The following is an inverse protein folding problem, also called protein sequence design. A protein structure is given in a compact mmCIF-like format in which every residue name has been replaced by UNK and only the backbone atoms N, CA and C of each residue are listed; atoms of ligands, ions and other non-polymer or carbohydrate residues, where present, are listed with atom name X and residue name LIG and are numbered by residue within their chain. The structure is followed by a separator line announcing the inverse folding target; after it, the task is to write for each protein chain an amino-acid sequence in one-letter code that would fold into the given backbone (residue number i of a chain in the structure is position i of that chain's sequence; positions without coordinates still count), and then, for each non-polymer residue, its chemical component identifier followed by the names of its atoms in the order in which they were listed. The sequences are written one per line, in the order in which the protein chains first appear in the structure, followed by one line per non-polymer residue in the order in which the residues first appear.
data_IF_923194173975
#
_entry.id   IF_923194173975
#
_cell.length_a   1.000
_cell.length_b   1.000
_cell.length_c   1.000
_cell.angle_alpha   90.00
_cell.angle_beta   90.00
_cell.angle_gamma   90.00
#
_symmetry.space_group_name_H-M   'P 1'
#
loop_
_entity.id
_entity.type
_entity.pdbx_description
1 polymer ?
#
# COMPACT_ATOMS: atom_id res chain seq x y z
N UNK A 1 -25.68 -34.12 -17.09
CA UNK A 1 -26.20 -33.02 -16.15
C UNK A 1 -25.87 -32.61 -15.10
N UNK A 2 -24.33 -31.58 -14.99
CA UNK A 2 -23.60 -31.10 -13.90
C UNK A 2 -24.61 -30.30 -13.73
N UNK A 3 -25.33 -30.86 -12.45
CA UNK A 3 -26.55 -29.58 -11.24
C UNK A 3 -26.14 -28.65 -11.20
N UNK A 4 -27.08 -27.71 -11.83
CA UNK A 4 -26.84 -26.25 -11.12
C UNK A 4 -26.58 -25.81 -9.39
N UNK A 5 -26.33 -27.36 -8.87
CA UNK A 5 -25.79 -26.74 -7.85
C UNK A 5 -24.38 -27.10 -7.97
N UNK A 6 -23.69 -27.73 -8.59
CA UNK A 6 -22.24 -27.86 -8.45
C UNK A 6 -21.77 -26.69 -9.18
N UNK A 7 -22.32 -26.06 -9.83
CA UNK A 7 -21.85 -25.01 -10.74
C UNK A 7 -21.93 -23.81 -9.87
N UNK A 8 -23.15 -24.04 -9.11
CA UNK A 8 -22.95 -22.47 -7.76
C UNK A 8 -21.76 -23.11 -6.62
N UNK A 9 -21.57 -23.79 -6.42
CA UNK A 9 -21.05 -24.15 -5.93
C UNK A 9 -19.06 -24.14 -5.89
N UNK A 10 -19.36 -24.31 -6.98
CA UNK A 10 -18.13 -23.95 -7.46
C UNK A 10 -17.41 -22.55 -7.66
N UNK A 11 -18.50 -21.58 -8.20
CA UNK A 11 -18.41 -20.11 -8.43
C UNK A 11 -18.27 -19.72 -7.11
N UNK A 12 -19.19 -20.07 -5.79
CA UNK A 12 -19.23 -19.49 -4.35
C UNK A 12 -17.27 -20.23 -3.81
N UNK A 13 -16.75 -21.30 -4.00
CA UNK A 13 -15.46 -21.53 -3.92
C UNK A 13 -14.54 -20.68 -4.47
N UNK A 14 -14.63 -20.21 -5.88
CA UNK A 14 -14.05 -19.14 -6.43
C UNK A 14 -13.85 -17.95 -6.21
N UNK A 15 -15.48 -17.12 -5.80
CA UNK A 15 -15.27 -16.44 -4.98
C UNK A 15 -14.59 -16.03 -3.37
N UNK A 16 -14.97 -16.65 -2.73
CA UNK A 16 -14.26 -16.87 -1.68
C UNK A 16 -12.75 -17.19 -1.52
N UNK A 17 -11.99 -17.49 -2.07
CA UNK A 17 -10.50 -18.01 -2.40
C UNK A 17 -10.12 -16.43 -3.45
N UNK A 18 -10.82 -15.85 -3.82
CA UNK A 18 -10.70 -14.50 -4.32
C UNK A 18 -10.17 -13.15 -3.52
N UNK A 19 -11.93 -13.64 -2.36
CA UNK A 19 -11.71 -12.25 -1.17
C UNK A 19 -11.02 -12.84 0.02
N UNK A 20 -10.53 -13.91 0.07
CA UNK A 20 -9.31 -14.63 0.72
C UNK A 20 -7.76 -13.64 0.28
N UNK A 21 -7.50 -14.05 -0.74
CA UNK A 21 -6.29 -13.99 -1.49
C UNK A 21 -6.49 -11.97 -0.98
N UNK A 22 -7.37 -11.40 -1.60
CA UNK A 22 -7.64 -9.77 -1.60
C UNK A 22 -7.38 -9.67 0.27
N UNK A 23 -7.54 -10.30 1.09
CA UNK A 23 -7.63 -9.69 2.39
C UNK A 23 -6.34 -9.57 2.53
N UNK A 24 -6.05 -11.10 2.12
CA UNK A 24 -4.15 -11.49 2.47
C UNK A 24 -3.47 -10.39 2.39
N UNK A 25 -3.55 -10.16 1.02
CA UNK A 25 -2.63 -9.01 0.34
C UNK A 25 -2.97 -7.50 1.25
N UNK A 26 -4.55 -6.95 1.22
CA UNK A 26 -4.16 -6.13 2.52
C UNK A 26 -3.68 -5.69 3.64
N UNK A 27 -4.17 -7.13 4.39
CA UNK A 27 -3.09 -7.31 5.46
C UNK A 27 -1.40 -7.08 5.51
N UNK A 28 -1.05 -7.76 4.36
CA UNK A 28 0.18 -7.37 4.09
C UNK A 28 0.94 -5.82 3.87
N UNK A 29 -0.18 -5.93 3.06
CA UNK A 29 0.46 -4.06 2.66
C UNK A 29 -0.11 -2.89 4.07
N UNK A 30 -0.96 -3.46 4.77
CA UNK A 30 -1.58 -2.74 6.32
C UNK A 30 0.13 -3.10 7.02
N UNK A 31 0.01 -4.02 7.24
CA UNK A 31 1.52 -4.62 7.99
C UNK A 31 2.86 -4.15 7.99
N UNK A 32 3.12 -3.36 6.12
CA UNK A 32 4.01 -2.76 5.80
C UNK A 32 3.59 -1.11 5.96
N UNK A 33 2.79 -0.69 5.81
CA UNK A 33 2.44 0.81 6.16
C UNK A 33 2.31 1.18 8.01
N UNK A 34 2.29 0.22 8.63
CA UNK A 34 1.77 0.17 10.12
C UNK A 34 3.16 0.38 10.64
N UNK A 35 4.51 -0.38 9.82
CA UNK A 35 6.18 -0.59 10.40
C UNK A 35 6.49 0.65 9.68
N UNK A 36 6.08 1.71 8.46
CA UNK A 36 6.38 3.01 8.27
C UNK A 36 6.38 3.97 9.15
N UNK A 37 4.66 3.74 9.59
CA UNK A 37 4.30 4.77 10.27
C UNK A 37 4.76 4.75 11.90
N UNK A 38 5.25 3.35 12.21
CA UNK A 38 5.30 3.30 13.67
C UNK A 38 6.90 4.16 13.55
N UNK A 39 7.37 3.28 12.69
CA UNK A 39 8.97 4.04 12.80
C UNK A 39 9.20 5.75 12.41
N UNK A 40 7.64 6.70 11.83
CA UNK A 40 8.41 7.64 11.46
C UNK A 40 7.61 8.53 13.20
N UNK A 41 6.58 8.08 13.56
CA UNK A 41 6.43 8.33 15.18
C UNK A 41 7.52 8.22 16.29
N UNK A 42 8.12 7.02 16.08
CA UNK A 42 9.93 6.91 17.17
C UNK A 42 10.45 8.29 16.62
N UNK A 43 10.60 7.85 15.49
CA UNK A 43 11.90 8.91 14.48
C UNK A 43 11.22 10.42 14.68
N UNK A 44 10.56 10.96 15.43
CA UNK A 44 9.35 12.36 15.37
C UNK A 44 9.57 12.46 17.11
N UNK A 45 9.91 11.89 17.50
CA UNK A 45 10.10 12.02 19.59
C UNK A 45 11.48 12.61 19.44
N UNK A 46 12.40 12.39 18.08
CA UNK A 46 13.82 13.25 18.83
C UNK A 46 13.53 14.59 17.91
N UNK A 47 13.62 15.32 18.04
CA UNK A 47 13.70 16.91 17.60
C UNK A 47 14.89 16.83 16.57
N UNK A 48 14.83 17.24 15.33
CA UNK A 48 16.09 17.22 14.14
C UNK A 48 16.74 18.37 14.29
N UNK A 49 17.07 19.31 15.37
CA UNK A 49 17.80 20.10 15.73
C UNK A 49 18.74 19.41 16.78
N UNK A 50 18.21 18.56 17.36
CA UNK A 50 19.23 17.37 18.50
C UNK A 50 20.00 16.85 17.68
N UNK A 51 19.83 16.39 16.58
CA UNK A 51 20.61 15.22 15.87
C UNK A 51 21.46 15.71 15.45
N UNK A 52 22.88 15.24 15.51
CA UNK A 52 24.03 15.57 14.14
C UNK A 52 23.79 15.15 12.90
N UNK A 53 24.42 15.57 12.53
CA UNK A 53 24.70 15.32 10.65
C UNK A 53 25.03 13.69 10.26
N UNK A 54 25.38 12.63 11.04
CA UNK A 54 24.74 11.13 10.56
C UNK A 54 23.39 10.93 10.78
N UNK A 55 23.42 11.51 12.26
CA UNK A 55 21.88 10.87 12.52
C UNK A 55 20.86 11.20 11.61
N UNK A 56 20.97 12.43 10.81
CA UNK A 56 20.38 13.05 10.01
C UNK A 56 20.05 12.37 8.84
N UNK A 57 21.26 12.05 8.27
CA UNK A 57 21.64 11.77 7.11
C UNK A 57 21.28 9.45 6.89
N UNK A 58 21.77 9.02 8.30
CA UNK A 58 20.58 7.93 8.46
C UNK A 58 19.28 8.01 8.09
N UNK A 59 18.53 9.40 8.74
CA UNK A 59 17.53 9.12 8.71
C UNK A 59 16.77 9.86 7.36
N UNK A 60 17.88 10.51 6.70
CA UNK A 60 17.02 10.99 5.29
C UNK A 60 17.58 9.76 4.43
N UNK A 61 18.24 8.49 4.31
CA UNK A 61 17.95 7.54 3.71
C UNK A 61 17.04 6.60 3.92
N UNK A 62 16.91 6.36 5.76
CA UNK A 62 15.85 5.26 5.89
C UNK A 62 14.43 6.44 5.25
N UNK A 63 14.05 7.31 5.12
CA UNK A 63 12.60 7.96 4.54
C UNK A 63 12.90 7.43 3.18
N UNK A 64 13.95 8.02 2.31
CA UNK A 64 14.29 7.46 1.30
C UNK A 64 13.89 5.47 0.79
N UNK A 65 14.24 4.65 1.52
CA UNK A 65 13.56 3.23 1.56
C UNK A 65 12.23 3.31 1.88
N UNK A 66 11.45 3.79 2.35
CA UNK A 66 10.21 3.92 2.49
C UNK A 66 9.36 4.38 1.34
N UNK A 67 9.60 5.48 0.98
CA UNK A 67 9.03 5.81 -0.27
C UNK A 67 9.74 4.74 -1.38
N UNK A 68 10.39 4.04 -1.46
CA UNK A 68 11.04 3.01 -2.41
C UNK A 68 9.49 1.82 -2.54
N UNK A 69 9.67 1.99 -1.16
CA UNK A 69 8.75 0.82 -0.26
C UNK A 69 7.07 0.94 -0.98
N UNK A 70 6.54 2.56 -0.82
CA UNK A 70 5.52 2.72 -0.76
C UNK A 70 5.43 3.01 -2.29
N UNK A 71 6.34 3.02 -3.28
CA UNK A 71 5.91 3.22 -5.20
C UNK A 71 6.37 1.49 -5.54
N UNK A 72 7.30 0.86 -4.82
CA UNK A 72 6.96 -0.70 -5.12
C UNK A 72 5.37 -0.85 -4.77
N UNK A 73 5.02 -1.40 -3.82
CA UNK A 73 3.35 -1.54 -3.26
C UNK A 73 2.41 -0.81 -4.40
N UNK A 74 1.95 0.76 -4.45
CA UNK A 74 1.49 1.04 -5.52
C UNK A 74 1.82 0.52 -6.98
N UNK A 75 2.99 0.07 -7.53
CA UNK A 75 3.24 -0.20 -8.75
C UNK A 75 2.49 -1.61 -9.03
N UNK A 76 2.95 -2.68 -8.09
CA UNK A 76 2.71 -4.09 -7.93
C UNK A 76 0.73 -4.13 -7.83
N UNK A 77 0.15 -3.14 -6.72
CA UNK A 77 -1.31 -3.28 -6.76
C UNK A 77 -1.96 -2.74 -8.43
N UNK A 78 -1.14 -1.69 -8.79
CA UNK A 78 -1.59 -1.42 -10.21
C UNK A 78 -1.66 -1.77 -11.21
N UNK A 79 0.06 -2.68 -11.08
CA UNK A 79 0.04 -3.84 -12.41
C UNK A 79 -1.16 -4.91 -11.88
N UNK A 80 -1.78 -5.19 -11.13
CA UNK A 80 -2.44 -6.87 -10.75
C UNK A 80 -3.80 -5.87 -11.30
N UNK A 81 -4.39 -4.42 -10.88
CA UNK A 81 -5.60 -4.36 -11.38
C UNK A 81 -5.35 -4.26 -12.85
N UNK A 82 -4.62 -3.64 -13.68
CA UNK A 82 -4.36 -3.03 -15.11
C UNK A 82 -4.24 -4.75 -15.78
N UNK A 83 -3.63 -5.97 -15.11
CA UNK A 83 -4.04 -7.18 -15.42
C UNK A 83 -4.82 -7.88 -15.66
N UNK A 84 -5.63 -7.56 -14.70
CA UNK A 84 -7.11 -7.51 -14.34
C UNK A 84 -8.22 -7.41 -16.08
N UNK A 85 -7.32 -6.32 -16.16
CA UNK A 85 -8.71 -5.43 -17.33
C UNK A 85 -7.82 -6.46 -18.60
N UNK A 86 -7.18 -7.50 -18.63
CA UNK A 86 -6.44 -7.50 -19.77
C UNK A 86 -7.01 -9.41 -20.20
N UNK A 87 -7.43 -9.77 -19.04
CA UNK A 87 -7.60 -11.19 -18.65
C UNK A 87 -8.94 -11.80 -18.73
N UNK A 88 -10.00 -11.25 -19.90
CA UNK A 88 -11.00 -11.39 -20.64
C UNK A 88 -11.87 -11.85 -19.05
N UNK A 89 -12.17 -13.08 -19.33
CA UNK A 89 -13.65 -13.35 -17.99
C UNK A 89 -12.83 -13.52 -16.81
N UNK A 90 -11.97 -14.24 -16.70
CA UNK A 90 -11.38 -14.16 -15.06
C UNK A 90 -11.41 -12.48 -15.05
N UNK A 91 -10.80 -11.73 -15.56
CA UNK A 91 -10.33 -10.70 -14.98
C UNK A 91 -11.76 -10.06 -14.68
N UNK A 92 -12.98 -10.06 -15.26
CA UNK A 92 -14.10 -9.25 -15.28
C UNK A 92 -14.80 -9.62 -13.80
N UNK A 93 -14.54 -10.57 -13.60
CA UNK A 93 -15.18 -11.24 -12.04
C UNK A 93 -14.22 -10.79 -10.67
N UNK A 94 -12.53 -10.83 -10.99
CA UNK A 94 -12.11 -9.79 -10.23
C UNK A 94 -12.17 -8.53 -10.31
N UNK A 95 -12.61 -8.10 -11.16
CA UNK A 95 -12.66 -6.19 -11.20
C UNK A 95 -14.33 -6.13 -10.96
N UNK A 96 -15.40 -7.02 -10.82
CA UNK A 96 -16.39 -6.97 -10.36
C UNK A 96 -16.58 -6.71 -9.03
N UNK A 97 -15.48 -8.47 -8.21
CA UNK A 97 -15.35 -8.27 -6.92
C UNK A 97 -14.39 -7.04 -6.09
N UNK A 98 -13.98 -6.48 -6.81
CA UNK A 98 -13.52 -5.31 -6.38
C UNK A 98 -14.21 -4.19 -6.05
N UNK A 99 -14.96 -3.67 -7.73
CA UNK A 99 -15.63 -2.75 -7.30
C UNK A 99 -16.73 -2.94 -5.97
N UNK A 100 -17.11 -4.45 -5.17
CA UNK A 100 -18.29 -5.16 -5.08
C UNK A 100 -17.94 -4.60 -3.18
N UNK A 101 -16.16 -5.09 -2.92
CA UNK A 101 -15.78 -4.70 -1.93
C UNK A 101 -15.21 -3.90 -1.46
N UNK A 102 -15.23 -2.48 -2.23
CA UNK A 102 -14.87 -1.16 -2.25
C UNK A 102 -16.11 -0.39 -2.56
N UNK A 103 -17.12 -0.91 -2.94
CA UNK A 103 -18.71 0.11 -3.19
C UNK A 103 -19.14 1.09 -1.70
N UNK A 104 -18.51 0.82 -0.57
CA UNK A 104 -18.82 1.49 0.29
C UNK A 104 -17.67 2.19 1.34
N UNK A 105 -16.71 2.64 0.03
CA UNK A 105 -15.20 3.72 0.49
C UNK A 105 -15.09 4.39 -0.56
N UNK A 106 -14.80 5.45 0.37
CA UNK A 106 -14.62 7.30 -0.57
C UNK A 106 -13.87 6.69 -1.74
N UNK A 107 -12.66 6.53 -1.70
CA UNK A 107 -12.08 5.94 -2.87
C UNK A 107 -12.07 4.91 -4.00
N UNK A 108 -12.04 4.41 -4.83
CA UNK A 108 -12.25 3.96 -5.95
C UNK A 108 -11.21 2.14 -5.28
N UNK A 109 -10.02 2.73 -5.07
CA UNK A 109 -8.69 1.70 -4.62
C UNK A 109 -8.55 2.36 -3.26
N UNK A 110 -9.10 1.94 -2.09
CA UNK A 110 -8.37 2.80 -1.09
C UNK A 110 -7.17 2.49 -0.69
N UNK A 111 -6.71 0.74 -0.64
CA UNK A 111 -5.01 0.54 -0.70
C UNK A 111 -4.06 1.47 -1.19
N UNK A 112 -4.23 2.03 -2.56
CA UNK A 112 -4.14 3.24 -3.04
C UNK A 112 -3.95 4.54 -2.25
N UNK A 113 -5.08 4.63 -1.95
CA UNK A 113 -4.89 5.81 -1.45
C UNK A 113 -4.39 6.09 -0.08
N UNK A 114 -4.18 5.09 0.61
CA UNK A 114 -4.01 4.44 1.95
C UNK A 114 -2.04 5.15 1.49
N UNK A 115 -1.80 4.34 0.48
CA UNK A 115 -0.47 4.11 0.10
C UNK A 115 0.57 5.59 -0.14
N UNK A 116 -0.71 6.31 -1.24
CA UNK A 116 -0.43 7.76 -1.90
C UNK A 116 -0.19 8.91 -0.74
N UNK A 117 -1.33 8.73 0.61
CA UNK A 117 -1.03 9.47 2.47
C UNK A 117 -0.15 9.00 3.18
N UNK A 118 0.35 8.09 2.89
CA UNK A 118 1.78 7.89 3.56
C UNK A 118 3.04 8.35 2.90
N UNK A 119 2.79 7.68 1.17
CA UNK A 119 4.08 8.71 0.37
C UNK A 119 4.52 10.10 0.51
N UNK A 120 3.08 11.03 0.64
CA UNK A 120 2.95 12.15 1.07
C UNK A 120 3.66 12.28 2.29
N UNK A 121 3.56 12.20 3.49
CA UNK A 121 4.01 12.15 4.26
C UNK A 121 5.69 11.72 4.56
N UNK A 122 6.19 10.90 4.16
CA UNK A 122 7.58 10.60 4.30
C UNK A 122 8.35 12.03 2.93
N UNK A 123 7.22 11.91 2.12
CA UNK A 123 7.97 13.21 1.22
C UNK A 123 8.21 14.73 2.22
N UNK A 124 6.95 14.76 2.93
CA UNK A 124 7.20 16.04 4.20
C UNK A 124 8.24 15.93 4.76
N UNK A 125 8.51 14.60 5.55
CA UNK A 125 9.42 14.48 6.54
C UNK A 125 10.54 13.98 6.11
N UNK A 126 11.11 13.71 4.77
CA UNK A 126 12.28 13.75 4.14
C UNK A 126 13.07 15.32 3.37
N UNK A 127 11.54 16.16 2.85
CA UNK A 127 11.95 17.55 2.96
C UNK A 127 12.39 18.26 4.25
N UNK A 128 11.95 17.83 5.39
CA UNK A 128 12.26 18.88 6.60
C UNK A 128 13.52 17.99 6.85
N UNK A 129 14.12 17.06 6.57
CA UNK A 129 15.77 16.14 7.15
C UNK A 129 16.66 16.89 6.33
N UNK A 130 16.16 17.00 4.67
CA UNK A 130 16.91 17.75 4.18
C UNK A 130 17.20 19.58 4.20
N UNK A 131 16.07 19.80 4.83
CA UNK A 131 16.56 21.25 4.96
C UNK A 131 17.46 21.39 6.09
N UNK A 132 17.37 20.75 7.49
CA UNK A 132 18.13 20.18 8.38
C UNK A 132 20.19 20.05 7.80
N UNK A 133 19.93 19.10 6.80
CA UNK A 133 20.97 18.80 6.41
C UNK A 133 21.69 20.15 5.68
N UNK A 134 21.43 20.88 4.68
CA UNK A 134 22.07 21.66 4.61
C UNK A 134 22.06 23.23 5.09
N UNK A 135 21.18 22.95 6.20
CA UNK A 135 20.95 24.24 6.89
C UNK A 135 23.04 24.17 7.68
N UNK A 136 23.87 22.70 7.68
CA UNK A 136 24.66 22.29 9.07
C UNK A 136 25.93 22.64 7.96
N UNK A 137 25.55 22.37 6.42
CA UNK A 137 26.79 22.98 5.52
C UNK A 137 27.11 24.30 5.67
#
# INVERSE_FOLDING_TARGET
MVSRAETRSEECALLADAVGTERDRLREVGDELDRIIDWLSEADETPLLQLGFEELRERHDRLADFRETCDRLARQRQATIRGTRRDGLTGIRERELLDHLYADFEDDHPMLADVARVADLLDDSQRAVRRHLCARV
#
